data_IF_126826331105
#
_entry.id   IF_126826331105
#
_cell.length_a   1.000
_cell.length_b   1.000
_cell.length_c   1.000
_cell.angle_alpha   90.00
_cell.angle_beta   90.00
_cell.angle_gamma   90.00
#
_symmetry.space_group_name_H-M   'P 1'
#
loop_
_entity.id
_entity.type
_entity.pdbx_description
1 polymer ?
#
# COMPACT_ATOMS: atom_id res chain seq x y z
N UNK A 1 10.42 -14.60 -23.30
CA UNK A 1 10.12 -15.40 -22.12
C UNK A 1 9.35 -16.48 -22.47
N UNK A 2 10.27 -17.55 -21.81
CA UNK A 2 9.84 -18.65 -23.02
C UNK A 2 8.06 -19.73 -22.76
N UNK A 3 7.55 -20.20 -23.37
CA UNK A 3 6.50 -20.35 -23.51
C UNK A 3 5.83 -21.80 -22.09
N UNK A 4 7.00 -22.06 -21.88
CA UNK A 4 6.90 -23.07 -20.30
C UNK A 4 7.10 -21.97 -18.80
N UNK A 5 7.14 -20.66 -19.27
CA UNK A 5 7.10 -19.70 -17.86
C UNK A 5 5.94 -19.25 -17.92
N UNK A 6 5.47 -19.33 -18.99
CA UNK A 6 4.05 -18.44 -19.07
C UNK A 6 3.11 -19.79 -18.50
N UNK A 7 2.99 -20.36 -19.02
CA UNK A 7 1.95 -21.65 -18.31
C UNK A 7 2.41 -21.96 -16.83
N UNK A 8 3.78 -22.06 -16.28
CA UNK A 8 3.80 -22.17 -14.66
C UNK A 8 3.53 -20.72 -14.02
N UNK A 9 3.27 -19.80 -14.38
CA UNK A 9 3.03 -18.65 -13.73
C UNK A 9 1.53 -18.09 -13.99
N UNK A 10 0.98 -18.83 -14.72
CA UNK A 10 -0.44 -18.97 -14.79
C UNK A 10 -0.95 -20.16 -13.94
N UNK A 11 -0.35 -21.00 -13.33
CA UNK A 11 -0.61 -21.88 -12.97
C UNK A 11 -0.33 -21.81 -11.57
N UNK A 12 0.68 -21.02 -11.38
CA UNK A 12 0.65 -20.57 -9.83
C UNK A 12 -0.12 -19.19 -9.42
N UNK A 13 -0.88 -18.54 -10.28
CA UNK A 13 -2.01 -18.00 -10.40
C UNK A 13 -2.86 -17.96 -9.77
N UNK A 14 -3.33 -19.34 -10.72
CA UNK A 14 -4.69 -20.36 -10.32
C UNK A 14 -4.87 -20.99 -8.89
N UNK A 15 -3.30 -21.19 -8.54
CA UNK A 15 -2.95 -21.95 -7.26
C UNK A 15 -3.05 -20.47 -6.17
N UNK A 16 -2.99 -19.37 -6.36
CA UNK A 16 -2.79 -18.77 -5.47
C UNK A 16 -4.17 -18.07 -5.14
N UNK A 17 -5.29 -17.99 -6.12
CA UNK A 17 -6.28 -18.08 -6.69
C UNK A 17 -7.56 -18.69 -5.60
N UNK A 18 -6.81 -20.06 -5.90
CA UNK A 18 -7.78 -21.46 -4.87
C UNK A 18 -7.10 -21.01 -3.97
N UNK A 19 -6.09 -20.49 -3.18
CA UNK A 19 -5.47 -20.44 -1.62
C UNK A 19 -5.97 -19.18 -0.97
N UNK A 20 -6.67 -18.45 -1.78
CA UNK A 20 -7.24 -17.44 -1.39
C UNK A 20 -8.75 -17.60 -1.22
N UNK A 21 -9.48 -18.34 -2.15
CA UNK A 21 -10.82 -18.78 -1.72
C UNK A 21 -11.11 -20.07 -0.67
N UNK A 22 -9.83 -20.07 -0.54
CA UNK A 22 -10.35 -21.77 0.58
C UNK A 22 -9.95 -20.64 2.02
N UNK A 23 -9.50 -19.85 2.00
CA UNK A 23 -9.09 -19.22 3.01
C UNK A 23 -9.82 -17.56 3.69
N UNK A 24 -10.66 -17.96 3.03
CA UNK A 24 -11.49 -16.09 3.50
C UNK A 24 -11.61 -16.10 5.06
N UNK A 25 -12.25 -16.72 5.62
CA UNK A 25 -12.11 -16.49 6.88
C UNK A 25 -10.76 -16.39 7.74
N UNK A 26 -10.17 -16.02 6.75
CA UNK A 26 -8.55 -15.41 7.69
C UNK A 26 -8.35 -14.13 7.17
N UNK A 27 -8.79 -13.60 6.34
CA UNK A 27 -9.10 -12.15 6.30
C UNK A 27 -10.27 -11.53 7.22
N UNK A 28 -9.29 -10.16 7.57
CA UNK A 28 -9.48 -9.84 8.74
C UNK A 28 -9.63 -7.81 8.19
N UNK A 29 -10.85 -7.02 8.64
CA UNK A 29 -10.98 -5.76 8.19
C UNK A 29 -11.79 -5.22 9.32
N UNK A 30 -11.35 -4.34 9.73
CA UNK A 30 -11.47 -3.11 10.97
C UNK A 30 -11.62 -1.82 10.18
N UNK A 31 -12.71 -1.32 10.29
CA UNK A 31 -12.73 0.38 9.77
C UNK A 31 -13.00 1.10 10.93
N UNK A 32 -13.05 2.20 11.19
CA UNK A 32 -12.55 3.19 12.20
C UNK A 32 -12.99 4.17 12.40
N UNK A 33 -13.04 4.87 11.20
CA UNK A 33 -13.61 6.24 10.79
C UNK A 33 -14.68 5.92 9.68
N UNK A 34 -16.19 6.97 10.05
CA UNK A 34 -16.92 6.81 8.71
C UNK A 34 -15.92 7.56 7.01
N UNK A 35 -16.88 7.12 6.13
CA UNK A 35 -16.54 7.33 5.02
C UNK A 35 -16.38 9.24 4.35
N UNK A 36 -17.14 9.80 5.75
CA UNK A 36 -17.30 11.02 4.63
C UNK A 36 -16.27 11.74 5.39
N UNK A 37 -15.26 11.49 5.49
CA UNK A 37 -13.75 12.10 5.74
C UNK A 37 -13.16 12.03 4.59
N UNK A 38 -13.64 11.20 3.83
CA UNK A 38 -12.65 11.37 2.18
C UNK A 38 -13.05 12.52 1.32
N UNK A 39 -12.36 13.66 1.37
CA UNK A 39 -12.31 14.96 0.81
C UNK A 39 -11.25 15.04 -0.17
N UNK A 40 -11.58 15.89 -1.34
CA UNK A 40 -9.91 16.58 -2.50
C UNK A 40 -9.09 16.85 -1.55
N UNK A 41 -7.81 16.09 -1.57
CA UNK A 41 -6.72 16.81 -1.19
C UNK A 41 -6.57 18.43 -0.45
N UNK A 42 -6.30 18.83 0.03
CA UNK A 42 -6.15 20.40 0.13
C UNK A 42 -4.92 21.02 -0.39
N UNK A 43 -4.54 21.87 -0.09
CA UNK A 43 -3.72 22.84 -0.97
C UNK A 43 -2.48 22.93 -0.70
N UNK A 44 -2.23 22.15 0.58
CA UNK A 44 -0.47 21.86 1.23
C UNK A 44 -0.36 20.83 0.97
N UNK A 45 -1.17 19.43 0.40
CA UNK A 45 -0.63 18.08 0.36
C UNK A 45 0.41 18.00 0.05
N UNK A 46 0.88 18.57 -0.88
CA UNK A 46 2.06 18.45 -1.32
C UNK A 46 3.40 18.58 -0.69
N UNK A 47 3.51 19.54 0.24
CA UNK A 47 3.98 19.91 1.03
C UNK A 47 3.82 19.06 2.37
N UNK A 48 3.26 18.59 3.09
CA UNK A 48 2.83 17.34 3.95
C UNK A 48 3.57 16.06 3.60
N UNK A 49 3.60 15.61 1.74
CA UNK A 49 3.79 14.68 1.47
C UNK A 49 5.41 14.69 1.63
N UNK A 50 6.45 15.71 0.98
CA UNK A 50 7.25 16.06 1.39
C UNK A 50 8.08 15.82 3.20
N UNK A 51 7.04 16.59 3.51
CA UNK A 51 7.89 16.24 5.32
C UNK A 51 7.42 14.44 5.63
N UNK A 52 6.52 14.03 5.19
CA UNK A 52 6.26 12.82 5.31
C UNK A 52 7.40 11.78 4.95
N UNK A 53 7.95 12.16 3.08
CA UNK A 53 8.82 11.29 2.78
C UNK A 53 10.09 11.27 3.69
N UNK A 54 10.78 12.68 4.23
CA UNK A 54 11.97 13.08 4.89
C UNK A 54 11.99 11.92 6.08
N UNK A 55 10.68 11.78 6.73
CA UNK A 55 10.36 10.80 8.02
C UNK A 55 10.51 9.26 7.46
N UNK A 56 10.38 8.96 6.30
CA UNK A 56 10.40 7.90 5.78
C UNK A 56 12.24 7.31 5.53
N UNK A 57 12.47 8.09 4.97
CA UNK A 57 14.19 8.22 4.44
C UNK A 57 15.02 7.89 5.52
N UNK A 58 14.43 8.72 6.81
CA UNK A 58 15.34 7.85 8.08
C UNK A 58 15.54 6.80 8.53
N UNK A 59 14.59 5.77 7.51
CA UNK A 59 14.52 4.74 8.07
C UNK A 59 14.88 3.52 7.02
N UNK A 60 15.99 2.86 7.41
CA UNK A 60 16.42 1.85 6.32
C UNK A 60 15.71 0.49 6.42
N UNK A 61 14.96 -0.09 7.46
CA UNK A 61 14.03 -1.14 6.96
C UNK A 61 13.03 -0.85 6.93
N UNK A 62 12.45 0.72 5.77
CA UNK A 62 11.49 0.53 5.26
C UNK A 62 11.41 1.03 4.01
N UNK A 63 10.60 0.24 3.21
CA UNK A 63 10.86 -0.09 1.46
C UNK A 63 9.76 0.11 1.03
N UNK A 64 9.34 1.69 0.75
CA UNK A 64 7.70 1.95 -0.13
C UNK A 64 8.01 2.72 -1.07
N UNK A 65 7.14 2.77 -1.86
CA UNK A 65 7.27 4.14 -3.26
C UNK A 65 5.73 4.69 -2.90
N UNK A 66 5.26 5.94 -3.32
CA UNK A 66 4.22 5.90 -3.84
C UNK A 66 3.74 5.49 -4.77
N UNK A 67 2.23 5.46 -5.30
CA UNK A 67 1.54 4.38 -5.92
C UNK A 67 0.44 5.21 -6.36
N UNK A 68 -0.41 4.17 -7.16
CA UNK A 68 -1.67 4.73 -8.10
C UNK A 68 -1.82 6.13 -7.94
N UNK A 69 -2.87 7.03 -7.75
CA UNK A 69 -2.96 8.84 -8.13
C UNK A 69 -2.16 9.33 -7.87
N UNK A 70 -1.60 8.92 -6.12
CA UNK A 70 -0.79 9.95 -6.23
C UNK A 70 0.97 9.22 -7.08
N UNK A 71 1.45 8.76 -7.17
CA UNK A 71 2.34 8.58 -8.58
C UNK A 71 1.76 8.79 -9.90
N UNK A 72 0.90 8.55 -10.40
CA UNK A 72 0.25 8.86 -11.58
C UNK A 72 0.33 10.91 -11.62
N UNK A 73 -0.14 11.22 -11.03
CA UNK A 73 0.00 12.83 -10.47
C UNK A 73 1.15 13.83 -10.63
N UNK A 74 2.19 12.74 -9.85
CA UNK A 74 3.88 13.61 -9.86
C UNK A 74 4.36 13.31 -11.20
N UNK A 75 4.40 11.94 -11.82
CA UNK A 75 4.61 11.55 -13.21
C UNK A 75 4.04 12.70 -14.33
N UNK A 76 2.50 12.66 -14.36
CA UNK A 76 2.17 13.33 -15.60
C UNK A 76 2.24 14.67 -15.32
N UNK A 77 2.14 15.20 -14.28
CA UNK A 77 1.69 17.00 -14.16
C UNK A 77 2.53 17.59 -13.20
N UNK A 78 3.61 16.67 -12.35
CA UNK A 78 4.55 17.35 -11.29
C UNK A 78 3.58 17.85 -10.17
N UNK A 79 3.07 17.31 -9.84
CA UNK A 79 1.78 17.52 -8.43
C UNK A 79 0.72 16.30 -8.04
N UNK A 80 0.32 16.42 -6.93
CA UNK A 80 -0.51 15.74 -6.83
C UNK A 80 -1.82 15.91 -7.60
N UNK A 81 -2.90 15.02 -7.25
CA UNK A 81 -4.08 14.95 -8.78
C UNK A 81 -5.07 15.69 -7.66
N UNK A 82 -5.75 16.95 -8.01
CA UNK A 82 -6.32 17.98 -7.26
C UNK A 82 -7.91 17.65 -6.93
N UNK A 83 -8.35 16.40 -7.61
CA UNK A 83 -9.63 15.61 -6.79
C UNK A 83 -9.18 14.49 -6.33
N UNK A 84 -7.98 14.08 -6.19
CA UNK A 84 -7.70 12.53 -5.42
C UNK A 84 -8.01 12.88 -3.90
N UNK A 85 -8.40 12.06 -2.85
CA UNK A 85 -8.83 12.44 -1.56
C UNK A 85 -7.73 11.93 -0.87
N UNK A 86 -6.97 11.29 -1.18
CA UNK A 86 -6.00 10.45 -0.34
C UNK A 86 -4.25 10.15 -1.28
N UNK A 87 -3.67 9.52 -0.41
CA UNK A 87 -2.06 9.44 -0.71
C UNK A 87 -1.80 8.13 -0.74
N UNK A 88 -1.60 7.40 -2.09
CA UNK A 88 -1.09 6.19 -1.51
C UNK A 88 0.16 5.82 -1.70
N UNK A 89 0.96 4.84 -0.84
CA UNK A 89 2.07 4.21 -0.70
C UNK A 89 1.66 2.60 -1.06
N UNK A 90 3.18 2.06 -1.86
CA UNK A 90 2.85 0.63 -1.44
C UNK A 90 4.17 0.40 -1.06
N UNK A 91 4.36 -0.73 0.40
CA UNK A 91 4.79 -0.91 0.89
C UNK A 91 5.08 -2.44 0.81
N UNK A 92 6.77 -2.68 0.69
CA UNK A 92 6.91 -3.85 1.07
C UNK A 92 7.12 -4.69 2.26
N UNK A 93 6.28 -5.65 2.41
CA UNK A 93 5.50 -5.79 3.90
C UNK A 93 6.75 -6.63 4.90
N UNK A 94 7.27 -6.29 6.03
CA UNK A 94 7.29 -6.99 6.86
C UNK A 94 6.86 -6.87 8.38
N UNK A 95 7.47 -7.07 9.35
CA UNK A 95 6.89 -6.95 10.76
C UNK A 95 7.50 -5.59 10.96
N UNK A 96 8.93 -5.33 10.59
CA UNK A 96 9.44 -3.88 10.60
C UNK A 96 8.40 -2.46 10.29
N UNK A 97 8.55 -3.09 9.27
CA UNK A 97 7.85 -1.86 8.20
C UNK A 97 6.00 -1.50 8.83
N UNK A 98 5.39 -1.96 8.99
CA UNK A 98 4.08 -2.27 9.84
C UNK A 98 4.76 -1.13 10.72
N UNK A 99 5.70 -1.72 12.40
CA UNK A 99 5.93 -1.02 12.94
C UNK A 99 6.75 0.35 13.31
N UNK A 100 6.96 0.56 12.00
CA UNK A 100 7.78 2.20 11.51
C UNK A 100 6.66 2.61 11.40
N UNK A 101 5.39 2.54 10.68
CA UNK A 101 4.25 3.11 10.01
C UNK A 101 3.49 3.44 11.51
N UNK A 102 2.74 2.51 11.99
CA UNK A 102 2.12 2.53 13.48
C UNK A 102 3.06 3.63 14.22
N UNK A 103 4.32 3.49 14.60
CA UNK A 103 4.86 4.51 15.04
C UNK A 103 4.79 5.62 14.62
N UNK A 104 5.62 6.24 13.37
CA UNK A 104 5.04 7.53 12.89
C UNK A 104 3.86 7.96 13.17
N UNK A 105 2.31 7.39 12.45
CA UNK A 105 1.45 7.39 13.31
C UNK A 105 1.22 7.93 14.14
N UNK A 106 1.45 7.36 15.29
CA UNK A 106 1.35 7.66 16.69
C UNK A 106 1.85 9.00 17.03
N UNK A 107 3.24 8.83 16.27
CA UNK A 107 4.00 9.99 17.15
C UNK A 107 3.34 11.59 16.26
N UNK A 108 2.84 11.56 15.21
CA UNK A 108 2.35 12.58 14.51
C UNK A 108 0.53 12.32 14.70
N UNK A 109 0.49 11.89 15.70
CA UNK A 109 -1.05 11.60 15.94
C UNK A 109 -2.28 11.38 15.38
N UNK A 110 -2.07 10.63 14.36
CA UNK A 110 -2.98 10.68 13.43
C UNK A 110 -4.27 9.52 13.48
N UNK A 111 -4.92 9.69 13.27
CA UNK A 111 -6.34 8.68 12.79
C UNK A 111 -5.75 7.70 11.90
N UNK A 112 -6.65 6.39 12.98
CA UNK A 112 -6.48 5.54 12.13
C UNK A 112 -8.03 5.34 11.53
N UNK A 113 -8.04 5.06 10.01
CA UNK A 113 -9.57 5.07 9.40
C UNK A 113 -9.63 3.38 9.07
N UNK A 114 -8.48 2.62 8.88
CA UNK A 114 -9.24 1.11 7.87
C UNK A 114 -7.49 0.37 8.19
N UNK A 115 -7.86 -0.99 8.98
CA UNK A 115 -7.03 -1.81 9.27
C UNK A 115 -6.99 -3.10 8.50
N UNK A 116 -6.52 -3.58 7.57
CA UNK A 116 -6.75 -5.05 6.84
C UNK A 116 -5.59 -5.88 7.06
N UNK A 117 -6.13 -6.86 7.43
CA UNK A 117 -4.68 -7.95 7.80
C UNK A 117 -5.50 -9.65 7.20
N UNK A 118 -4.62 -10.30 6.06
CA UNK A 118 -4.40 -11.93 5.83
C UNK A 118 -3.60 -12.23 6.08
N UNK A 119 -4.25 -13.72 6.53
CA UNK A 119 -3.16 -14.48 7.20
C UNK A 119 -1.83 -13.92 8.61
N UNK A 120 -2.71 -13.32 9.62
CA UNK A 120 -1.70 -12.31 10.43
C UNK A 120 -1.08 -11.41 9.93
N UNK A 121 -0.63 -11.23 8.42
CA UNK A 121 -0.11 -10.28 7.53
C UNK A 121 -1.02 -9.14 7.37
N UNK A 122 -0.17 -7.83 7.67
CA UNK A 122 -0.79 -6.27 7.12
C UNK A 122 -0.90 -6.53 5.63
N UNK A 123 -2.02 -5.94 5.40
CA UNK A 123 -2.91 -5.99 4.01
C UNK A 123 -2.69 -4.07 3.57
N UNK A 124 -3.16 -3.77 4.38
CA UNK A 124 -3.36 -2.16 4.44
C UNK A 124 -3.82 -1.42 5.78
N UNK A 125 -3.38 -0.56 5.78
CA UNK A 125 -3.41 0.52 6.65
C UNK A 125 -4.00 1.99 6.22
N UNK A 126 -4.89 2.56 6.80
CA UNK A 126 -5.25 3.70 6.11
C UNK A 126 -5.41 5.04 7.36
N UNK A 127 -4.64 5.63 7.09
CA UNK A 127 -4.41 7.18 8.60
C UNK A 127 -5.03 8.16 8.01
N UNK A 128 -4.91 9.42 8.78
CA UNK A 128 -6.03 10.38 8.69
C UNK A 128 -5.16 11.44 9.51
N UNK A 129 -4.52 12.61 9.13
CA UNK A 129 -3.57 14.01 9.92
C UNK A 129 -4.64 14.69 10.55
N UNK A 130 -4.20 15.97 11.05
CA UNK A 130 -4.91 17.12 11.51
C UNK A 130 -5.28 17.74 11.01
N UNK A 131 -5.41 17.51 9.85
CA UNK A 131 -5.63 17.93 7.97
C UNK A 131 -6.92 17.39 7.34
N UNK A 132 -6.66 16.23 7.67
CA UNK A 132 -7.77 15.42 7.11
C UNK A 132 -7.25 14.96 5.78
N UNK A 133 -6.01 14.73 5.77
CA UNK A 133 -5.41 14.25 4.43
C UNK A 133 -5.21 12.65 4.95
N UNK A 134 -5.49 11.83 3.76
CA UNK A 134 -5.87 10.22 4.13
C UNK A 134 -4.62 9.84 3.34
N UNK A 135 -3.77 9.04 3.85
CA UNK A 135 -2.70 8.31 3.89
C UNK A 135 -2.86 6.70 3.70
N UNK A 136 -2.90 6.37 2.95
CA UNK A 136 -3.28 4.72 2.26
C UNK A 136 -1.92 3.86 2.17
N UNK A 137 -1.95 2.82 2.75
CA UNK A 137 -0.64 2.10 2.97
C UNK A 137 -0.63 0.59 2.62
N UNK A 138 -0.57 0.15 1.50
CA UNK A 138 -0.51 -1.00 0.66
C UNK A 138 0.28 -1.84 0.91
N UNK A 139 0.06 -2.83 1.83
CA UNK A 139 1.56 -4.09 1.67
C UNK A 139 1.20 -5.19 1.06
N UNK A 140 2.54 -5.28 -0.09
CA UNK A 140 2.63 -6.57 -0.39
C UNK A 140 3.69 -7.39 -0.11
N UNK A 141 3.38 -8.70 0.04
CA UNK A 141 4.31 -9.49 0.50
C UNK A 141 4.36 -10.31 -0.91
N UNK A 142 6.34 -10.58 -0.70
CA UNK A 142 6.64 -11.13 -1.53
C UNK A 142 6.44 -12.95 -1.57
N UNK A 143 6.19 -13.27 -2.37
CA UNK A 143 6.50 -14.78 -2.63
C UNK A 143 6.56 -15.72 -4.08
N UNK A 144 7.54 -15.90 -3.69
CA UNK A 144 8.76 -16.40 -4.93
C UNK A 144 8.78 -15.25 -5.51
N UNK A 145 8.73 -15.18 -7.29
CA UNK A 145 8.43 -13.87 -7.84
C UNK A 145 7.39 -13.09 -8.08
N UNK A 146 6.93 -13.13 -7.30
CA UNK A 146 5.48 -12.38 -7.01
C UNK A 146 5.44 -11.48 -6.03
N UNK A 147 4.67 -10.46 -5.94
CA UNK A 147 4.30 -9.42 -5.08
C UNK A 147 2.70 -9.69 -4.94
N UNK A 148 1.82 -10.05 -3.64
CA UNK A 148 0.83 -9.82 -3.54
C UNK A 148 0.57 -9.15 -2.17
N UNK A 149 -1.19 -8.59 -2.61
CA UNK A 149 -1.50 -7.70 -1.69
C UNK A 149 -3.01 -8.09 -1.75
N UNK A 150 -3.86 -8.36 -0.21
CA UNK A 150 -5.26 -9.01 -0.33
C UNK A 150 -6.03 -7.82 0.56
N UNK A 151 -5.57 -6.45 -0.30
CA UNK A 151 -6.32 -5.43 1.08
C UNK A 151 -7.85 -5.49 0.00
N UNK A 152 -8.47 -5.76 -0.43
CA UNK A 152 -9.89 -6.75 -0.61
C UNK A 152 -10.51 -7.98 -0.66
N UNK A 153 -11.82 -7.96 -0.19
CA UNK A 153 -11.82 -9.36 0.23
C UNK A 153 -11.93 -10.65 -1.42
N UNK A 154 -12.51 -9.71 -2.29
CA UNK A 154 -13.37 -10.56 -3.80
C UNK A 154 -11.77 -10.36 -4.83
N UNK A 155 -10.76 -9.39 -3.75
CA UNK A 155 -10.01 -8.82 -4.96
C UNK A 155 -7.91 -9.07 -3.93
N UNK A 156 -7.22 -9.16 -4.97
CA UNK A 156 -6.13 -9.43 -4.43
C UNK A 156 -5.62 -9.23 -6.01
N UNK A 157 -4.52 -8.28 -5.71
CA UNK A 157 -3.13 -7.73 -6.50
C UNK A 157 -2.27 -8.24 -6.49
N UNK A 158 -1.89 -8.96 -7.82
CA UNK A 158 -0.32 -9.72 -7.88
C UNK A 158 0.56 -9.09 -9.46
N UNK A 159 1.66 -8.90 -8.56
CA UNK A 159 2.77 -7.78 -9.37
C UNK A 159 4.12 -8.81 -9.44
N UNK A 160 4.50 -8.70 -10.14
CA UNK A 160 5.74 -9.17 -10.65
C UNK A 160 6.81 -8.68 -9.62
N UNK A 161 7.48 -9.46 -8.87
CA UNK A 161 8.48 -8.87 -8.02
C UNK A 161 9.65 -7.86 -8.84
N UNK A 162 10.24 -8.65 -9.60
CA UNK A 162 10.98 -7.52 -10.88
C UNK A 162 10.66 -6.12 -10.79
N UNK A 163 9.55 -5.99 -10.92
CA UNK A 163 8.73 -4.90 -11.76
C UNK A 163 8.41 -3.64 -9.59
N UNK A 164 7.92 -4.49 -8.75
CA UNK A 164 8.11 -4.01 -7.75
C UNK A 164 9.31 -3.42 -6.98
N UNK A 165 9.99 -4.66 -6.99
CA UNK A 165 11.79 -3.88 -6.74
C UNK A 165 12.30 -3.17 -7.55
N UNK A 166 12.13 -3.06 -8.88
CA UNK A 166 12.91 -2.28 -9.50
C UNK A 166 12.17 -0.39 -9.04
N UNK A 167 10.92 -0.55 -9.23
CA UNK A 167 9.99 0.65 -9.35
C UNK A 167 10.61 0.99 -7.64
N UNK A 168 11.04 0.20 -6.77
CA UNK A 168 11.73 0.85 -5.64
C UNK A 168 13.06 1.09 -4.83
N UNK A 169 13.67 0.93 -6.04
CA UNK A 169 15.20 1.19 -5.91
C UNK A 169 15.18 2.12 -7.24
N UNK A 170 14.89 2.41 -8.27
CA UNK A 170 15.01 3.70 -9.41
C UNK A 170 14.71 4.94 -8.62
N UNK A 171 13.68 5.29 -7.57
CA UNK A 171 13.57 6.47 -7.16
C UNK A 171 14.16 6.80 -5.73
#
# INVERSE_FOLDING_TARGET
>A
MTLINKIINKLRFVYHLGKFKLNFSRYKEFQFAPFDIYKPLPLNAERKLKLLLNLFDNSSDLTMRLSDGSLLGLLRDGKLISHDNDIDFDVLWSKKSVKIIENIAKDQEWGLIRKVSYRKRMQQLTFFDDEKIIYDFIFWSLDDKFAINFSEPNHFRIMNEKFLTRMIREN
#
